data_IF_127012455375
#
_entry.id   IF_127012455375
#
_cell.length_a   1.000
_cell.length_b   1.000
_cell.length_c   1.000
_cell.angle_alpha   90.00
_cell.angle_beta   90.00
_cell.angle_gamma   90.00
#
_symmetry.space_group_name_H-M   'P 1'
#
loop_
_entity.id
_entity.type
_entity.pdbx_description
1 polymer ?
#
# COMPACT_ATOMS: atom_id res chain seq x y z
N UNK A 1 -7.30 -66.22 -41.97
CA UNK A 1 -6.84 -65.45 -40.71
C UNK A 1 -5.97 -64.29 -40.71
N UNK A 2 -7.24 -63.14 -40.35
CA UNK A 2 -6.25 -61.65 -40.29
C UNK A 2 -6.61 -61.35 -38.70
N UNK A 3 -5.17 -61.04 -37.98
CA UNK A 3 -5.40 -60.24 -36.54
C UNK A 3 -5.26 -59.19 -36.91
N UNK A 4 -6.90 -58.39 -36.49
CA UNK A 4 -6.90 -56.64 -36.55
C UNK A 4 -6.03 -56.40 -35.11
N UNK A 5 -5.16 -55.34 -35.41
CA UNK A 5 -4.28 -55.08 -34.15
C UNK A 5 -5.32 -54.02 -33.73
N UNK A 6 -5.66 -53.99 -32.72
CA UNK A 6 -6.51 -53.08 -31.56
C UNK A 6 -5.33 -51.95 -31.43
N UNK A 7 -5.12 -50.85 -31.67
CA UNK A 7 -4.32 -49.87 -31.09
C UNK A 7 -4.97 -49.11 -29.57
N UNK A 8 -4.31 -49.22 -28.87
CA UNK A 8 -4.70 -48.75 -27.39
C UNK A 8 -4.45 -47.11 -27.69
N UNK A 9 -4.90 -46.68 -27.82
CA UNK A 9 -4.47 -45.26 -27.87
C UNK A 9 -4.44 -44.91 -26.43
N UNK A 10 -3.33 -44.41 -26.21
CA UNK A 10 -2.84 -44.28 -24.50
C UNK A 10 -3.45 -43.08 -24.30
N UNK A 11 -4.51 -43.00 -23.20
CA UNK A 11 -5.42 -41.61 -23.26
C UNK A 11 -4.11 -40.14 -22.24
N UNK A 12 -2.95 -40.71 -22.07
CA UNK A 12 -1.88 -39.53 -21.37
C UNK A 12 -1.32 -38.80 -22.24
N UNK A 13 -2.53 -38.06 -23.17
CA UNK A 13 -1.74 -36.61 -23.90
C UNK A 13 -3.02 -35.25 -23.58
N UNK A 14 -3.57 -34.78 -22.06
CA UNK A 14 -4.17 -33.52 -22.63
C UNK A 14 -2.90 -33.29 -21.00
N UNK A 15 -2.22 -32.14 -21.42
CA UNK A 15 -1.48 -31.27 -20.58
C UNK A 15 -2.16 -30.43 -20.35
N UNK A 16 -2.38 -30.17 -19.35
CA UNK A 16 -3.42 -28.78 -18.67
C UNK A 16 -2.50 -27.73 -19.42
N UNK A 17 -3.09 -26.95 -20.27
CA UNK A 17 -2.45 -25.63 -20.32
C UNK A 17 -2.12 -24.80 -19.22
N UNK A 18 -1.12 -24.28 -18.85
CA UNK A 18 -0.29 -23.73 -17.72
C UNK A 18 -0.74 -22.16 -17.87
N UNK A 19 -2.36 -22.70 -17.68
CA UNK A 19 -3.45 -21.25 -17.74
C UNK A 19 -3.28 -20.15 -16.77
N UNK A 20 -2.23 -20.82 -15.66
CA UNK A 20 -2.04 -20.04 -14.90
C UNK A 20 -0.91 -18.95 -15.00
N UNK A 21 -0.25 -19.85 -15.76
CA UNK A 21 1.32 -18.45 -16.38
C UNK A 21 0.63 -17.74 -17.17
N UNK A 22 0.01 -17.70 -18.17
CA UNK A 22 -0.67 -16.55 -19.08
C UNK A 22 -1.50 -15.71 -18.07
N UNK A 23 -2.05 -16.05 -17.30
CA UNK A 23 -3.19 -14.98 -16.63
C UNK A 23 -2.23 -14.21 -15.98
N UNK A 24 -1.28 -14.25 -15.32
CA UNK A 24 0.00 -13.55 -14.55
C UNK A 24 0.48 -12.95 -15.58
N UNK A 25 1.08 -13.43 -16.37
CA UNK A 25 1.76 -12.45 -17.50
C UNK A 25 0.74 -11.41 -17.99
N UNK A 26 -0.35 -11.65 -18.52
CA UNK A 26 -1.49 -11.03 -18.95
C UNK A 26 -1.71 -9.61 -17.88
N UNK A 27 -1.49 -9.52 -16.37
CA UNK A 27 -1.97 -9.01 -15.44
C UNK A 27 -0.36 -8.27 -15.49
N UNK A 28 0.31 -8.99 -15.28
CA UNK A 28 1.59 -7.67 -15.34
C UNK A 28 2.12 -6.97 -16.86
N UNK A 29 1.32 -7.60 -17.81
CA UNK A 29 1.70 -6.28 -18.92
C UNK A 29 0.82 -5.60 -18.97
N UNK A 30 -0.44 -5.59 -18.08
CA UNK A 30 -1.39 -4.55 -18.06
C UNK A 30 -1.24 -3.93 -17.08
N UNK A 31 -0.20 -3.64 -15.81
CA UNK A 31 0.58 -3.16 -15.27
C UNK A 31 1.45 -2.38 -15.87
N UNK A 32 2.36 -3.16 -16.56
CA UNK A 32 3.75 -2.12 -16.88
C UNK A 32 2.96 -1.47 -18.13
N UNK A 33 2.02 -1.51 -18.71
CA UNK A 33 1.30 -0.46 -19.62
C UNK A 33 0.63 1.00 -18.70
N UNK A 34 0.02 0.70 -18.15
CA UNK A 34 -0.67 1.59 -17.12
C UNK A 34 0.49 2.49 -16.00
N UNK A 35 1.79 1.78 -15.74
CA UNK A 35 2.80 2.56 -15.51
C UNK A 35 3.44 3.45 -16.84
N UNK A 36 3.58 3.16 -17.90
CA UNK A 36 4.18 3.96 -18.97
C UNK A 36 2.98 5.15 -19.43
N UNK A 37 1.69 4.68 -19.41
CA UNK A 37 0.30 5.91 -19.66
C UNK A 37 0.56 6.81 -18.57
N UNK A 38 0.87 6.32 -17.02
CA UNK A 38 0.90 7.00 -15.80
C UNK A 38 2.13 8.48 -16.36
N UNK A 39 3.33 7.83 -16.85
CA UNK A 39 4.40 8.44 -16.93
C UNK A 39 4.36 9.37 -18.01
N UNK A 40 3.33 9.06 -19.28
CA UNK A 40 2.82 9.87 -20.21
C UNK A 40 2.44 10.99 -20.14
N UNK A 41 1.70 11.25 -19.15
CA UNK A 41 0.41 12.29 -18.42
C UNK A 41 1.46 13.29 -17.71
N UNK A 42 2.01 12.13 -16.36
CA UNK A 42 2.99 13.18 -15.90
C UNK A 42 3.96 13.82 -16.30
N UNK A 43 4.58 13.58 -17.63
CA UNK A 43 5.61 14.02 -18.80
C UNK A 43 4.60 15.51 -19.27
N UNK A 44 3.55 15.39 -19.76
CA UNK A 44 2.51 16.34 -20.34
C UNK A 44 2.48 17.19 -18.87
N UNK A 45 1.82 17.22 -18.29
CA UNK A 45 1.99 17.70 -17.25
C UNK A 45 2.93 18.84 -17.06
N UNK A 46 3.86 17.88 -17.07
CA UNK A 46 4.93 18.74 -16.45
C UNK A 46 5.41 19.87 -17.71
N UNK A 47 5.17 19.70 -18.85
CA UNK A 47 5.10 20.57 -20.00
C UNK A 47 3.79 21.70 -20.13
N UNK A 48 2.63 21.37 -19.76
CA UNK A 48 1.57 22.45 -19.32
C UNK A 48 2.38 23.03 -18.20
N UNK A 49 2.36 22.60 -17.32
CA UNK A 49 2.99 23.46 -15.99
C UNK A 49 3.91 24.17 -16.59
N UNK A 50 5.17 24.25 -17.32
CA UNK A 50 6.15 24.74 -17.74
C UNK A 50 5.62 26.17 -18.64
N UNK A 51 4.61 25.80 -19.11
CA UNK A 51 4.05 26.86 -20.23
C UNK A 51 3.39 27.78 -19.42
N UNK A 52 2.46 27.33 -17.91
CA UNK A 52 2.30 28.49 -17.41
C UNK A 52 3.08 28.72 -16.42
N UNK A 53 4.32 28.69 -15.95
CA UNK A 53 5.49 29.43 -15.51
C UNK A 53 6.02 30.39 -16.56
N UNK A 54 6.30 29.87 -17.50
CA UNK A 54 6.72 31.07 -18.67
C UNK A 54 5.91 32.12 -18.73
N UNK A 55 4.46 31.91 -18.36
CA UNK A 55 3.90 32.83 -18.99
C UNK A 55 2.96 33.73 -17.80
N UNK A 56 4.00 34.54 -16.94
CA UNK A 56 3.79 35.61 -15.36
C UNK A 56 4.11 34.32 -14.10
N UNK A 57 4.06 33.35 -14.47
CA UNK A 57 4.34 32.25 -13.22
C UNK A 57 2.98 31.63 -12.30
N UNK A 58 1.76 31.77 -13.22
CA UNK A 58 0.67 32.20 -12.90
C UNK A 58 0.23 30.65 -12.40
N UNK A 59 -0.50 30.16 -11.16
CA UNK A 59 -0.81 29.04 -10.47
C UNK A 59 -2.15 28.59 -11.49
N UNK A 60 -2.64 27.84 -11.13
CA UNK A 60 -4.29 26.95 -11.86
C UNK A 60 -5.22 27.51 -11.22
N UNK A 61 -5.51 28.32 -10.05
CA UNK A 61 -6.43 29.31 -9.40
C UNK A 61 -6.12 30.85 -9.27
N UNK A 62 -4.94 31.12 -10.10
CA UNK A 62 -4.96 32.90 -9.73
C UNK A 62 -5.97 33.40 -10.57
N UNK A 63 -6.20 34.59 -10.42
CA UNK A 63 -7.10 35.40 -11.17
C UNK A 63 -6.34 35.87 -12.54
N UNK A 64 -7.26 35.65 -13.69
CA UNK A 64 -7.03 36.21 -14.76
C UNK A 64 -7.14 37.92 -15.39
N UNK A 65 -7.78 38.64 -14.46
CA UNK A 65 -8.19 39.84 -14.71
C UNK A 65 -7.71 40.24 -13.34
N UNK A 66 -7.45 41.45 -13.34
CA UNK A 66 -7.17 42.77 -12.73
C UNK A 66 -7.80 43.33 -11.83
N UNK A 67 -7.49 44.35 -10.72
CA UNK A 67 -8.57 44.70 -9.61
C UNK A 67 -9.50 45.77 -10.35
N UNK A 68 -9.70 46.06 -11.81
CA UNK A 68 -10.45 46.93 -12.45
C UNK A 68 -11.51 45.65 -13.36
N UNK A 69 -11.50 44.58 -13.04
CA UNK A 69 -11.76 43.45 -13.68
C UNK A 69 -11.79 43.42 -15.57
N UNK A 70 -10.62 44.04 -15.75
CA UNK A 70 -9.68 43.59 -17.66
C UNK A 70 -9.04 42.35 -17.07
N UNK A 71 -9.09 41.92 -18.54
CA UNK A 71 -7.70 40.71 -18.43
C UNK A 71 -6.57 41.53 -18.30
N UNK A 72 -5.76 40.32 -17.27
CA UNK A 72 -4.88 41.12 -17.15
C UNK A 72 -3.44 41.42 -18.61
N UNK A 73 -3.20 42.50 -18.57
CA UNK A 73 -2.14 42.39 -19.82
C UNK A 73 -0.66 42.21 -19.94
N UNK A 74 -0.11 41.65 -18.48
CA UNK A 74 1.17 40.70 -18.55
C UNK A 74 0.76 39.08 -18.54
N UNK A 75 -0.06 38.86 -18.96
CA UNK A 75 -0.16 37.63 -19.62
C UNK A 75 -0.97 37.09 -20.94
N UNK A 76 -1.02 35.47 -20.92
CA UNK A 76 -1.51 35.37 -22.24
C UNK A 76 -2.97 34.63 -21.56
N UNK A 77 -3.87 35.48 -21.14
CA UNK A 77 -5.38 34.63 -20.80
C UNK A 77 -5.67 33.91 -21.62
N UNK A 78 -5.83 33.59 -22.92
CA UNK A 78 -6.56 32.64 -23.48
C UNK A 78 -5.26 31.15 -23.43
N UNK A 79 -4.37 31.37 -23.85
CA UNK A 79 -3.58 30.73 -23.45
C UNK A 79 -3.33 29.46 -21.89
N UNK A 80 -3.67 30.65 -21.07
CA UNK A 80 -3.59 30.40 -19.49
C UNK A 80 -4.81 29.11 -19.53
N UNK A 81 -5.98 29.58 -19.59
CA UNK A 81 -7.44 29.32 -19.88
C UNK A 81 -7.13 27.83 -20.29
N UNK A 82 -6.81 27.52 -21.72
CA UNK A 82 -6.94 25.74 -22.46
C UNK A 82 -5.81 25.23 -21.63
N UNK A 83 -4.28 25.62 -21.03
CA UNK A 83 -3.63 25.01 -20.53
C UNK A 83 -4.38 24.51 -19.03
N UNK A 84 -4.99 24.99 -18.20
CA UNK A 84 -5.53 25.33 -17.03
C UNK A 84 -6.41 23.73 -16.99
N UNK A 85 -6.97 24.42 -18.64
CA UNK A 85 -8.64 23.16 -19.19
C UNK A 85 -7.47 21.24 -19.01
N UNK A 86 -6.81 21.73 -19.73
CA UNK A 86 -5.91 20.64 -20.24
C UNK A 86 -5.57 19.45 -18.86
N UNK A 87 -4.62 20.68 -17.90
CA UNK A 87 -4.17 20.27 -16.58
C UNK A 87 -5.12 19.69 -15.81
N UNK A 88 -6.27 20.02 -16.04
CA UNK A 88 -7.35 19.49 -15.01
C UNK A 88 -8.48 18.32 -15.39
N UNK A 89 -8.02 18.21 -16.77
CA UNK A 89 -8.20 17.00 -17.63
C UNK A 89 -7.33 15.79 -17.29
N UNK A 90 -6.32 15.92 -17.78
CA UNK A 90 -5.18 15.31 -17.22
C UNK A 90 -4.83 14.73 -15.79
N UNK A 91 -5.04 15.67 -14.90
CA UNK A 91 -5.42 15.52 -13.57
C UNK A 91 -6.21 14.65 -12.90
N UNK A 92 -7.38 14.69 -14.11
CA UNK A 92 -8.80 13.54 -13.46
C UNK A 92 -8.17 12.33 -14.33
N UNK A 93 -7.77 12.14 -15.36
CA UNK A 93 -7.29 11.13 -15.89
C UNK A 93 -6.18 10.55 -15.42
N UNK A 94 -5.19 11.01 -14.78
CA UNK A 94 -4.18 10.39 -14.21
C UNK A 94 -4.64 9.63 -12.49
N UNK A 95 -5.51 10.41 -11.84
CA UNK A 95 -6.61 9.88 -10.86
C UNK A 95 -7.32 8.57 -11.20
N UNK A 96 -7.92 8.45 -12.59
CA UNK A 96 -8.27 6.97 -13.03
C UNK A 96 -7.25 5.98 -13.06
N UNK A 97 -6.44 6.63 -14.05
CA UNK A 97 -5.04 5.63 -14.13
C UNK A 97 -4.62 5.03 -12.60
N UNK A 98 -4.40 5.58 -11.66
CA UNK A 98 -3.34 5.26 -10.42
C UNK A 98 -5.11 4.54 -9.71
N UNK A 99 -6.20 4.67 -9.89
CA UNK A 99 -7.25 3.72 -9.24
C UNK A 99 -6.92 2.17 -10.16
N UNK A 100 -6.91 2.25 -11.10
CA UNK A 100 -6.58 1.02 -11.94
C UNK A 100 -5.34 0.48 -11.92
N UNK A 101 -4.19 0.97 -11.67
CA UNK A 101 -2.98 0.25 -11.15
C UNK A 101 -2.92 -0.14 -9.30
N UNK A 102 -4.04 0.24 -8.78
CA UNK A 102 -4.05 -0.16 -7.65
C UNK A 102 -5.19 -1.37 -7.30
N UNK A 103 -5.86 -1.16 -8.70
CA UNK A 103 -6.92 -2.41 -8.82
C UNK A 103 -6.10 -3.77 -8.91
N UNK A 104 -5.17 -3.45 -10.13
CA UNK A 104 -4.18 -4.61 -11.13
C UNK A 104 -3.21 -4.73 -9.80
N UNK A 105 -2.42 -3.94 -8.96
CA UNK A 105 -1.77 -4.59 -8.33
C UNK A 105 -1.71 -5.42 -6.95
N UNK A 106 -3.75 -5.26 -6.58
CA UNK A 106 -4.04 -6.24 -5.59
C UNK A 106 -4.32 -7.40 -6.42
N UNK A 107 -4.72 -7.69 -7.79
CA UNK A 107 -4.66 -8.73 -8.51
C UNK A 107 -3.33 -9.44 -8.46
N UNK A 108 -2.39 -8.85 -8.50
CA UNK A 108 -0.91 -9.37 -9.04
C UNK A 108 -0.61 -9.58 -7.24
N UNK A 109 -0.95 -9.31 -6.08
CA UNK A 109 -0.76 -9.85 -5.03
C UNK A 109 -1.79 -10.81 -4.43
N UNK A 110 -2.96 -11.24 -4.83
CA UNK A 110 -3.71 -12.22 -4.69
C UNK A 110 -3.37 -13.20 -5.42
N UNK A 111 -3.11 -13.44 -6.66
CA UNK A 111 -2.20 -14.16 -7.35
C UNK A 111 -1.11 -15.04 -6.63
N UNK A 112 -0.07 -13.88 -6.05
CA UNK A 112 1.14 -14.62 -5.61
C UNK A 112 0.39 -15.43 -4.09
N UNK A 113 -0.35 -14.70 -3.38
CA UNK A 113 -0.82 -15.75 -2.06
C UNK A 113 -1.41 -17.01 -2.47
N UNK A 114 -2.39 -16.93 -3.58
CA UNK A 114 -2.68 -18.41 -3.90
C UNK A 114 -1.71 -19.18 -4.91
N UNK A 115 -0.75 -18.97 -5.16
CA UNK A 115 0.37 -19.56 -5.62
C UNK A 115 1.88 -19.12 -4.78
N UNK A 116 1.64 -19.47 -3.36
CA UNK A 116 3.42 -19.35 -2.76
C UNK A 116 4.47 -20.46 -3.15
N UNK A 117 4.39 -21.33 -4.16
CA UNK A 117 5.25 -21.69 -4.66
C UNK A 117 5.98 -21.72 -5.80
N UNK A 118 5.45 -20.43 -6.90
CA UNK A 118 6.04 -19.88 -7.96
C UNK A 118 6.33 -18.57 -7.81
N UNK A 119 7.61 -18.44 -6.61
CA UNK A 119 8.28 -17.36 -6.35
C UNK A 119 9.16 -16.64 -7.33
N UNK A 120 8.54 -16.37 -8.41
CA UNK A 120 9.81 -16.03 -9.32
C UNK A 120 9.33 -14.40 -9.51
N UNK A 121 10.10 -13.95 -9.81
CA UNK A 121 10.35 -11.88 -9.70
C UNK A 121 10.34 -11.51 -7.93
N UNK A 122 11.18 -11.82 -7.18
CA UNK A 122 12.17 -10.71 -6.96
C UNK A 122 12.93 -10.00 -7.87
N UNK A 123 12.41 -9.29 -8.39
CA UNK A 123 13.30 -8.16 -9.31
C UNK A 123 13.07 -6.60 -8.27
N UNK A 124 14.29 -6.26 -8.37
CA UNK A 124 13.91 -5.17 -6.96
C UNK A 124 13.79 -3.87 -7.68
N UNK A 125 13.05 -3.03 -7.97
CA UNK A 125 12.79 -1.45 -7.28
C UNK A 125 11.31 -1.27 -7.13
N UNK A 126 10.68 -1.64 -5.67
CA UNK A 126 9.85 -0.77 -5.14
C UNK A 126 10.27 0.60 -4.42
N UNK A 127 10.47 1.58 -4.96
CA UNK A 127 10.90 2.70 -4.11
C UNK A 127 10.24 2.31 -2.39
N UNK A 128 11.22 3.06 -1.60
CA UNK A 128 10.77 3.79 -0.32
C UNK A 128 10.01 4.88 -0.87
N UNK A 129 8.68 5.30 -0.50
CA UNK A 129 8.32 6.58 -0.38
C UNK A 129 7.27 6.70 0.82
N UNK A 130 7.15 6.72 1.61
CA UNK A 130 6.45 7.66 2.74
C UNK A 130 5.43 8.60 2.40
N UNK A 131 3.88 7.89 2.67
CA UNK A 131 2.80 9.07 3.06
C UNK A 131 2.39 8.69 3.79
N UNK A 132 2.61 8.74 4.90
CA UNK A 132 1.52 8.99 6.31
C UNK A 132 0.65 10.07 5.94
N UNK A 133 -0.62 9.80 6.85
CA UNK A 133 -1.57 11.31 7.00
C UNK A 133 -2.48 11.15 6.30
N UNK A 134 -3.94 11.04 6.25
CA UNK A 134 -4.97 10.36 6.90
C UNK A 134 -6.14 9.46 6.97
N UNK A 135 -6.67 8.94 7.98
CA UNK A 135 -7.47 8.65 8.05
C UNK A 135 -9.10 8.89 7.52
N UNK A 136 -9.77 8.09 7.03
CA UNK A 136 -11.19 7.30 7.77
C UNK A 136 -11.83 6.20 6.73
N UNK A 137 -12.00 5.39 7.94
CA UNK A 137 -13.66 4.72 8.21
C UNK A 137 -13.62 3.72 7.34
N UNK A 138 -13.51 2.64 8.30
CA UNK A 138 -14.31 1.20 7.53
C UNK A 138 -13.67 -0.02 6.57
N UNK A 139 -12.78 -0.04 6.61
CA UNK A 139 -12.14 -1.86 6.29
C UNK A 139 -11.09 -2.30 7.20
N UNK A 140 -12.05 -3.33 8.50
CA UNK A 140 -11.65 -4.04 9.14
C UNK A 140 -10.86 -5.20 7.75
N UNK A 141 -9.43 -4.46 7.83
CA UNK A 141 -8.18 -5.17 7.43
C UNK A 141 -7.68 -6.08 8.43
N UNK A 142 -8.52 -7.52 8.50
CA UNK A 142 -8.01 -8.79 9.40
C UNK A 142 -6.99 -8.62 9.68
N UNK A 143 -6.37 -8.36 10.31
CA UNK A 143 -4.81 -8.30 10.67
C UNK A 143 -4.45 -9.22 11.37
N UNK A 144 -4.06 -10.70 11.10
CA UNK A 144 -3.48 -11.70 11.83
C UNK A 144 -2.78 -11.21 13.03
N UNK A 145 -3.41 -11.84 14.01
CA UNK A 145 -2.65 -12.18 15.24
C UNK A 145 -1.54 -13.20 15.55
N UNK A 146 -0.23 -12.40 15.80
CA UNK A 146 0.67 -13.03 15.50
C UNK A 146 1.59 -13.36 17.10
N UNK A 147 1.03 -12.84 17.97
CA UNK A 147 1.85 -13.54 19.64
C UNK A 147 0.36 -13.37 20.44
N UNK A 148 0.47 -14.22 21.70
CA UNK A 148 -0.33 -14.14 22.80
C UNK A 148 0.53 -14.00 24.28
N UNK A 149 -0.41 -13.07 24.56
CA UNK A 149 0.57 -12.61 26.54
C UNK A 149 -0.14 -13.65 26.87
N UNK A 150 0.83 -14.62 27.65
CA UNK A 150 0.99 -15.98 28.97
C UNK A 150 1.13 -15.49 29.93
N UNK A 151 2.04 -14.18 30.17
CA UNK A 151 2.14 -13.94 31.42
C UNK A 151 2.24 -12.08 31.63
N UNK A 152 2.15 -11.65 32.87
CA UNK A 152 2.41 -10.30 32.81
C UNK A 152 2.82 -10.02 34.38
N UNK A 153 4.08 -9.38 34.56
CA UNK A 153 4.99 -9.08 35.58
C UNK A 153 4.03 -7.68 36.39
N UNK A 154 3.89 -8.14 37.56
CA UNK A 154 2.97 -6.55 38.75
C UNK A 154 4.19 -5.33 38.55
N UNK A 155 3.30 -4.58 37.79
CA UNK A 155 4.25 -3.25 37.92
C UNK A 155 4.63 -2.90 36.87
N UNK A 156 4.67 -4.14 35.73
CA UNK A 156 4.92 -3.58 34.27
C UNK A 156 4.15 -2.77 33.39
N UNK A 157 4.93 -2.05 32.54
CA UNK A 157 4.44 -1.56 31.01
C UNK A 157 3.37 -1.57 30.84
N UNK A 158 3.19 -3.06 30.72
CA UNK A 158 2.06 -4.16 30.04
C UNK A 158 1.15 -4.04 30.66
N UNK A 159 0.97 -3.94 32.28
CA UNK A 159 -0.22 -3.92 33.02
C UNK A 159 -0.49 -2.39 33.58
N UNK A 160 0.54 -1.60 33.33
CA UNK A 160 0.46 -0.05 33.60
C UNK A 160 -0.66 0.66 32.58
N UNK A 161 -0.48 -0.18 31.38
CA UNK A 161 -1.40 -0.31 29.91
C UNK A 161 -2.26 -0.68 29.82
N UNK A 162 -2.65 -1.31 30.19
CA UNK A 162 -4.36 -2.44 30.30
C UNK A 162 -4.09 -3.14 29.68
N UNK A 163 -2.68 -4.15 28.61
CA UNK A 163 -2.92 -4.95 28.69
C UNK A 163 -3.00 -6.24 29.57
N UNK A 164 -3.86 -7.72 29.06
CA UNK A 164 -4.36 -8.53 29.84
C UNK A 164 -3.42 -9.69 29.58
N UNK A 165 -3.74 -10.92 30.10
CA UNK A 165 -3.52 -12.21 30.04
C UNK A 165 -3.91 -13.10 29.11
N UNK A 166 -4.32 -13.47 28.49
CA UNK A 166 -5.24 -14.09 27.20
C UNK A 166 -4.97 -12.95 25.70
N UNK A 167 -4.86 -11.98 26.17
CA UNK A 167 -4.43 -11.04 24.96
C UNK A 167 -3.57 -11.08 23.68
N UNK A 168 -4.24 -11.15 22.55
CA UNK A 168 -3.74 -11.35 21.28
C UNK A 168 -3.39 -10.38 20.33
N UNK A 169 -1.65 -10.34 20.32
CA UNK A 169 -1.07 -9.10 19.78
C UNK A 169 -1.15 -9.27 17.97
N UNK A 170 -1.83 -7.88 17.15
CA UNK A 170 -1.84 -8.02 15.92
C UNK A 170 -0.99 -7.21 15.37
N UNK A 171 -0.30 -5.81 16.25
CA UNK A 171 0.50 -5.09 15.96
C UNK A 171 1.32 -4.27 16.68
N UNK A 172 2.86 -4.33 17.22
CA UNK A 172 3.32 -4.21 18.08
C UNK A 172 4.40 -2.81 17.45
N UNK A 173 3.77 -1.60 17.94
CA UNK A 173 4.67 -0.57 17.16
C UNK A 173 4.68 -0.73 15.10
N UNK A 174 5.79 -0.58 14.97
CA UNK A 174 6.06 -1.52 13.27
C UNK A 174 6.03 -2.46 13.42
N UNK A 175 5.94 -3.47 14.06
CA UNK A 175 6.10 -4.79 14.26
C UNK A 175 4.83 -5.66 13.94
N UNK A 176 4.41 -6.86 12.69
CA UNK A 176 3.24 -6.82 12.35
C UNK A 176 3.46 -8.79 12.43
N UNK A 177 2.59 -8.91 11.81
CA UNK A 177 2.45 -10.95 11.79
C UNK A 177 3.28 -11.26 10.71
N UNK A 178 3.68 -10.10 9.77
CA UNK A 178 4.32 -9.77 8.37
C UNK A 178 5.81 -9.48 8.10
N UNK A 179 6.34 -9.05 9.21
CA UNK A 179 7.61 -8.78 9.79
C UNK A 179 8.09 -9.62 10.90
N UNK A 180 7.00 -10.01 11.83
CA UNK A 180 7.91 -10.46 12.96
C UNK A 180 8.39 -11.97 12.63
N UNK A 181 9.42 -12.06 12.88
CA UNK A 181 10.38 -13.38 12.60
C UNK A 181 11.10 -13.96 14.60
N UNK A 182 10.98 -13.05 15.36
CA UNK A 182 11.00 -13.65 16.44
C UNK A 182 11.21 -12.37 17.76
N UNK A 183 10.98 -12.95 19.00
CA UNK A 183 10.92 -11.55 20.10
C UNK A 183 12.10 -11.03 20.27
N UNK A 184 12.65 -10.67 19.41
CA UNK A 184 13.89 -9.79 19.47
C UNK A 184 13.34 -8.47 18.64
N UNK A 185 12.80 -8.89 18.10
CA UNK A 185 11.83 -7.45 17.44
C UNK A 185 10.95 -6.71 17.79
N UNK A 186 10.36 -7.32 18.79
CA UNK A 186 9.39 -6.38 19.44
C UNK A 186 10.60 -5.67 20.61
N UNK A 187 11.42 -6.44 21.27
CA UNK A 187 12.81 -5.71 21.82
C UNK A 187 13.62 -4.47 21.26
N UNK A 188 13.81 -4.79 20.21
CA UNK A 188 14.24 -3.95 19.15
C UNK A 188 13.45 -2.45 18.89
N UNK A 189 12.16 -2.65 18.99
CA UNK A 189 11.34 -1.68 18.52
C UNK A 189 11.09 -0.77 19.96
N UNK A 190 10.96 -1.70 21.40
CA UNK A 190 11.18 -1.36 22.55
C UNK A 190 12.48 -0.05 22.55
N UNK A 191 13.46 -0.54 22.56
CA UNK A 191 14.70 -0.52 22.63
C UNK A 191 14.84 1.51 21.61
N UNK A 192 14.49 0.93 20.47
CA UNK A 192 14.91 2.38 19.62
C UNK A 192 13.84 3.42 19.65
N UNK A 193 12.60 3.28 19.97
CA UNK A 193 11.75 4.23 20.74
C UNK A 193 12.40 4.96 21.67
N UNK A 194 12.37 6.57 21.71
CA UNK A 194 12.82 7.38 22.74
C UNK A 194 11.91 7.25 24.26
N UNK A 195 12.54 7.48 24.73
CA UNK A 195 12.11 7.73 26.37
C UNK A 195 11.09 8.92 26.67
N UNK A 196 10.25 8.76 26.91
CA UNK A 196 8.87 9.14 27.50
C UNK A 196 7.75 9.55 26.03
N UNK A 197 8.61 8.13 24.95
CA UNK A 197 7.12 8.23 23.97
C UNK A 197 6.27 7.57 24.05
N UNK A 198 5.20 7.07 23.17
CA UNK A 198 4.37 5.84 23.11
C UNK A 198 4.43 4.97 22.25
N UNK A 199 4.38 3.67 22.29
CA UNK A 199 3.95 2.57 21.54
C UNK A 199 2.51 2.50 21.16
N UNK A 200 2.28 2.13 19.92
CA UNK A 200 0.98 1.81 19.42
C UNK A 200 1.19 -0.12 19.61
N UNK A 201 -0.03 -0.04 20.00
CA UNK A 201 -0.21 -2.05 20.27
C UNK A 201 -1.31 -2.16 20.03
N UNK A 202 -1.73 -2.72 18.71
CA UNK A 202 -3.00 -3.38 18.56
C UNK A 202 -3.16 -4.89 18.76
N UNK A 203 -4.32 -5.34 19.94
CA UNK A 203 -5.04 -6.59 20.01
C UNK A 203 -5.74 -6.90 20.13
N UNK A 204 -6.35 -8.22 20.11
CA UNK A 204 -7.83 -8.88 20.12
C UNK A 204 -7.98 -9.27 21.51
N UNK A 205 -9.53 -9.08 22.20
CA UNK A 205 -9.52 -9.57 22.94
C UNK A 205 -10.50 -10.56 23.27
N UNK A 206 -10.50 -11.87 23.40
CA UNK A 206 -11.17 -13.03 23.47
C UNK A 206 -10.89 -13.92 22.09
N UNK A 207 -11.87 -14.50 21.95
CA UNK A 207 -11.77 -14.98 20.22
C UNK A 207 -12.43 -14.32 19.17
N UNK A 208 -13.30 -13.51 19.49
CA UNK A 208 -13.71 -12.80 18.58
C UNK A 208 -12.57 -11.62 17.47
N UNK A 209 -12.10 -11.68 16.26
CA UNK A 209 -11.55 -11.29 15.84
C UNK A 209 -12.08 -9.83 15.18
N UNK A 210 -13.55 -9.57 15.97
CA UNK A 210 -13.96 -8.03 15.47
C UNK A 210 -13.48 -6.96 16.75
N UNK A 211 -13.05 -7.71 18.21
CA UNK A 211 -13.13 -6.84 18.72
C UNK A 211 -11.56 -6.20 18.89
N UNK A 212 -10.83 -5.55 18.10
CA UNK A 212 -9.66 -4.91 18.28
C UNK A 212 -9.23 -3.55 19.02
N UNK A 213 -8.20 -3.74 19.99
CA UNK A 213 -8.59 -2.56 20.99
C UNK A 213 -6.67 -1.95 20.15
N UNK A 214 -6.91 -0.61 20.29
CA UNK A 214 -5.60 -0.03 20.60
C UNK A 214 -5.40 0.06 22.18
N UNK A 215 -4.36 0.01 22.05
CA UNK A 215 -3.30 0.54 23.33
C UNK A 215 -1.77 1.19 22.78
N UNK A 216 -1.93 2.37 23.86
CA UNK A 216 -0.35 3.14 24.01
C UNK A 216 0.66 2.90 25.04
N UNK A 217 1.29 1.55 24.97
CA UNK A 217 2.42 1.71 25.85
C UNK A 217 3.76 2.79 25.83
N UNK A 218 3.93 3.68 27.06
CA UNK A 218 4.73 4.43 27.41
C UNK A 218 6.29 4.27 27.83
N UNK A 219 6.66 4.32 26.74
CA UNK A 219 8.25 4.00 27.41
C UNK A 219 8.68 4.82 28.74
N UNK A 220 9.25 4.10 29.87
CA UNK A 220 10.16 5.08 30.91
C UNK A 220 10.85 5.38 30.72
N UNK A 221 11.49 6.27 30.96
CA UNK A 221 13.35 6.99 31.12
C UNK A 221 13.93 6.41 31.17
N UNK A 222 13.83 5.26 31.96
CA UNK A 222 14.33 4.60 32.62
C UNK A 222 14.67 2.88 31.32
N UNK A 223 15.87 2.27 32.09
CA UNK A 223 15.86 0.72 30.75
C UNK A 223 15.24 0.09 31.45
N UNK A 224 14.04 0.32 32.01
CA UNK A 224 13.29 -0.99 32.31
C UNK A 224 12.32 -1.96 31.61
N UNK A 225 12.62 -3.01 31.57
CA UNK A 225 12.01 -4.60 30.77
C UNK A 225 10.36 -4.15 30.65
N UNK A 226 10.16 -4.70 29.52
CA UNK A 226 8.99 -4.66 28.89
C UNK A 226 7.92 -5.84 29.97
N UNK A 227 9.00 -6.54 30.52
CA UNK A 227 7.87 -7.58 31.49
C UNK A 227 8.99 -8.38 32.39
#
# INVERSE_FOLDING_TARGET
>A
MLKKNVGTISLNRLRAVDTDSDNFHSIKSKYDGLVDEKNRIEKKLSELSEILRQNGNVGLDTPLVDDEGYPRPDIDVALIRITRNNIRCLNTDHKQIMLELESVLHKIHEYARQNPSKNVLTDGNACSSENKLIEDQSAQIVKKAFLKIDQISPNSIVEQADLKVGDRIIQFGSVSADNFTSLQDISTVFRNTSPGSYIHVSISRGDSIINVLSISLLKPAENVSLG
#
